data_IF_192013816618
#
_entry.id   IF_192013816618
#
_cell.length_a   1.000
_cell.length_b   1.000
_cell.length_c   1.000
_cell.angle_alpha   90.00
_cell.angle_beta   90.00
_cell.angle_gamma   90.00
#
_symmetry.space_group_name_H-M   'P 1'
#
loop_
_entity.id
_entity.type
_entity.pdbx_description
1 polymer ?
#
# COMPACT_ATOMS: atom_id res chain seq x y z
N UNK A 1 0.57 -1.39 17.10
CA UNK A 1 1.77 -2.76 16.79
C UNK A 1 1.23 -4.22 17.40
N UNK A 2 1.55 -3.89 18.58
CA UNK A 2 1.25 -5.38 19.44
C UNK A 2 -0.04 -5.65 19.41
N UNK A 3 -1.29 -4.50 19.37
CA UNK A 3 -2.45 -4.72 18.75
C UNK A 3 -2.77 -5.41 17.69
N UNK A 4 -2.02 -5.05 16.83
CA UNK A 4 -2.16 -5.03 15.51
C UNK A 4 -1.56 -6.51 15.01
N UNK A 5 -1.03 -7.10 15.85
CA UNK A 5 0.15 -8.35 15.33
C UNK A 5 0.35 -8.73 14.42
N UNK A 6 0.79 -7.43 13.45
CA UNK A 6 1.80 -7.00 12.37
C UNK A 6 3.29 -7.68 13.19
N UNK A 7 3.75 -8.51 11.87
CA UNK A 7 5.18 -9.22 12.43
C UNK A 7 6.34 -8.60 11.80
N UNK A 8 6.51 -7.36 12.72
CA UNK A 8 7.19 -6.59 12.08
C UNK A 8 8.89 -6.88 12.66
N UNK A 9 9.65 -7.62 11.91
CA UNK A 9 10.73 -8.02 12.38
C UNK A 9 11.94 -7.71 10.84
N UNK A 10 13.35 -7.62 11.41
CA UNK A 10 14.20 -7.25 10.94
C UNK A 10 14.24 -7.91 9.55
N UNK A 11 13.79 -9.29 8.93
CA UNK A 11 13.89 -10.04 8.15
C UNK A 11 12.74 -9.85 7.39
N UNK A 12 11.38 -9.03 7.83
CA UNK A 12 10.26 -8.94 6.84
C UNK A 12 10.36 -7.93 6.23
N UNK A 13 10.04 -8.62 4.87
CA UNK A 13 9.50 -7.10 4.10
C UNK A 13 8.33 -6.38 3.98
N UNK A 14 8.95 -5.34 4.55
CA UNK A 14 7.62 -4.60 5.20
C UNK A 14 7.69 -3.30 3.97
N UNK A 15 6.52 -2.75 3.95
CA UNK A 15 6.16 -1.60 2.90
C UNK A 15 6.83 -0.46 3.27
N UNK A 16 7.28 0.22 2.24
CA UNK A 16 7.74 1.97 2.69
C UNK A 16 7.20 2.58 4.33
N UNK A 17 5.50 2.28 4.35
CA UNK A 17 4.65 3.14 5.32
C UNK A 17 3.46 2.35 5.40
N UNK A 18 2.88 2.35 7.20
CA UNK A 18 2.01 1.78 7.07
C UNK A 18 0.98 2.71 8.10
N UNK A 19 -0.27 3.28 7.88
CA UNK A 19 -0.97 4.34 8.46
C UNK A 19 -2.07 3.56 9.10
N UNK A 20 -2.78 3.63 10.14
CA UNK A 20 -3.57 3.28 11.02
C UNK A 20 -4.72 4.26 11.51
N UNK A 21 -6.05 4.65 10.75
CA UNK A 21 -6.99 5.11 10.94
C UNK A 21 -7.88 4.34 12.05
N UNK A 22 -7.74 4.52 13.38
CA UNK A 22 -8.52 4.15 14.43
C UNK A 22 -9.94 3.92 14.14
N UNK A 23 -10.16 5.60 13.88
CA UNK A 23 -11.97 6.12 13.56
C UNK A 23 -12.66 4.77 12.76
N UNK A 24 -12.03 4.52 11.65
CA UNK A 24 -12.68 4.35 10.52
C UNK A 24 -11.70 2.55 10.10
N UNK A 25 -11.22 1.81 11.53
CA UNK A 25 -10.81 0.85 11.41
C UNK A 25 -10.26 0.32 9.80
N UNK A 26 -8.80 1.24 9.68
CA UNK A 26 -8.43 0.75 8.21
C UNK A 26 -7.14 0.95 8.59
N UNK A 27 -6.56 -0.05 7.93
CA UNK A 27 -5.31 0.15 7.73
C UNK A 27 -4.48 0.38 6.16
N UNK A 28 -3.44 1.17 5.97
CA UNK A 28 -2.92 1.92 4.70
C UNK A 28 -2.04 1.89 4.95
N UNK A 29 -1.36 0.57 3.97
CA UNK A 29 0.09 -0.15 3.41
C UNK A 29 0.13 0.77 2.63
N UNK A 30 1.04 1.45 2.00
CA UNK A 30 1.95 2.20 1.43
C UNK A 30 3.72 1.84 0.59
N UNK A 31 3.27 2.00 -0.69
CA UNK A 31 5.33 1.69 -1.48
C UNK A 31 5.09 3.38 -2.22
N UNK A 32 6.19 3.89 -1.56
CA UNK A 32 6.80 4.78 -2.27
C UNK A 32 7.83 4.92 -3.79
N UNK A 33 7.26 4.78 -4.84
CA UNK A 33 8.25 4.79 -5.55
C UNK A 33 9.43 5.66 -6.15
N UNK A 34 10.71 5.37 -5.84
CA UNK A 34 11.55 6.21 -5.73
C UNK A 34 13.05 5.15 -6.93
N UNK A 35 12.94 3.85 -6.56
CA UNK A 35 13.73 3.32 -6.78
C UNK A 35 12.96 1.81 -7.17
N UNK A 36 12.48 1.31 -6.14
CA UNK A 36 11.22 0.14 -6.41
C UNK A 36 10.32 0.07 -7.01
N UNK A 37 9.43 -0.90 -7.70
CA UNK A 37 8.59 -1.16 -8.02
C UNK A 37 7.42 -0.45 -7.33
N UNK A 38 6.22 -0.22 -8.11
CA UNK A 38 4.58 -0.63 -7.23
C UNK A 38 4.16 -1.17 -6.79
N UNK A 39 3.08 -1.23 -5.83
CA UNK A 39 2.38 -2.24 -5.57
C UNK A 39 1.86 -2.94 -6.88
N UNK A 40 2.72 -3.99 -7.66
CA UNK A 40 2.48 -5.20 -8.08
C UNK A 40 1.87 -6.39 -7.93
N UNK A 41 1.01 -7.22 -8.71
CA UNK A 41 0.13 -8.25 -8.12
C UNK A 41 1.11 -8.93 -7.29
N UNK A 42 2.08 -9.45 -7.23
CA UNK A 42 3.50 -10.20 -6.62
C UNK A 42 3.31 -9.79 -5.75
N UNK A 43 3.56 -8.44 -5.48
CA UNK A 43 3.74 -7.52 -4.14
C UNK A 43 2.53 -7.30 -3.07
N UNK A 44 1.34 -7.65 -3.90
CA UNK A 44 0.22 -7.41 -3.14
C UNK A 44 0.15 -9.15 -2.41
N UNK A 45 0.21 -9.68 -2.95
CA UNK A 45 -0.01 -10.93 -2.30
C UNK A 45 1.31 -11.38 -0.94
N UNK A 46 2.11 -10.54 -1.44
CA UNK A 46 3.46 -10.86 0.03
C UNK A 46 2.79 -10.00 1.03
N UNK A 47 2.49 -8.90 0.45
CA UNK A 47 1.59 -7.79 1.72
C UNK A 47 0.58 -8.19 2.67
N UNK A 48 -0.75 -8.98 1.68
CA UNK A 48 -1.78 -9.42 1.86
C UNK A 48 -1.25 -10.21 3.08
N UNK A 49 -0.32 -11.57 2.93
CA UNK A 49 0.78 -12.49 4.12
C UNK A 49 0.76 -11.40 5.23
N UNK A 50 1.29 -10.38 5.19
CA UNK A 50 1.73 -9.37 6.72
C UNK A 50 0.68 -8.95 7.27
N UNK A 51 -0.36 -8.76 6.35
CA UNK A 51 -1.46 -7.90 6.85
C UNK A 51 -2.97 -8.86 7.52
N UNK A 52 -2.55 -10.39 7.22
CA UNK A 52 -3.77 -10.99 8.09
C UNK A 52 -4.20 -11.57 9.36
N UNK A 53 -3.33 -10.56 10.21
CA UNK A 53 -3.83 -10.30 11.48
C UNK A 53 -4.40 -9.46 11.68
N UNK A 54 -3.90 -8.31 11.49
CA UNK A 54 -4.84 -6.89 10.89
C UNK A 54 -6.57 -7.02 10.26
N UNK A 55 -6.49 -7.74 9.96
CA UNK A 55 -7.95 -7.98 8.71
C UNK A 55 -8.92 -9.02 9.58
N UNK A 56 -7.93 -10.15 10.12
CA UNK A 56 -8.62 -10.81 11.02
C UNK A 56 -9.34 -10.31 12.61
N UNK A 57 -8.75 -8.84 12.96
CA UNK A 57 -9.20 -8.66 13.81
C UNK A 57 -10.12 -7.12 13.59
N UNK A 58 -10.63 -7.25 11.75
CA UNK A 58 -11.38 -6.88 11.17
C UNK A 58 -11.48 -5.56 10.86
N UNK A 59 -10.01 -4.82 10.56
CA UNK A 59 -9.18 -3.78 9.76
C UNK A 59 -9.71 -4.03 8.23
N UNK A 60 -9.95 -2.78 7.55
CA UNK A 60 -10.10 -3.04 6.30
C UNK A 60 -8.81 -2.70 5.81
N UNK A 61 -8.04 -3.08 4.80
CA UNK A 61 -7.32 -2.55 4.18
C UNK A 61 -7.11 -2.17 2.86
N UNK A 62 -6.27 -0.80 2.97
CA UNK A 62 -6.05 0.17 1.49
C UNK A 62 -4.65 -0.21 0.95
N UNK A 63 -4.69 -0.74 -0.21
CA UNK A 63 -3.17 -0.38 -0.73
C UNK A 63 -3.05 0.64 -1.01
N UNK A 64 -1.74 1.37 -1.52
CA UNK A 64 -1.61 2.68 -1.88
C UNK A 64 0.00 2.48 -2.66
N UNK A 65 0.00 3.16 -3.64
CA UNK A 65 1.45 3.05 -4.52
C UNK A 65 1.41 5.15 -4.73
N UNK A 66 2.14 5.65 -3.97
CA UNK A 66 3.17 6.83 -4.02
C UNK A 66 3.99 7.26 -5.24
N UNK A 67 3.74 8.16 -5.85
CA UNK A 67 4.56 8.47 -6.95
C UNK A 67 5.03 10.01 -6.32
N UNK A 68 6.27 10.46 -7.37
CA UNK A 68 6.66 11.82 -6.88
C UNK A 68 5.68 12.82 -8.43
N UNK A 69 5.40 12.27 -9.33
CA UNK A 69 4.63 13.20 -10.11
C UNK A 69 4.38 11.95 -11.36
N UNK A 70 3.54 12.24 -11.94
CA UNK A 70 2.95 11.66 -13.29
C UNK A 70 4.07 10.93 -14.21
N UNK A 71 5.17 11.49 -14.16
CA UNK A 71 5.76 11.16 -15.69
C UNK A 71 6.71 9.84 -15.08
N UNK A 72 6.75 9.54 -13.55
CA UNK A 72 7.16 7.95 -13.01
C UNK A 72 6.16 7.35 -13.25
N UNK A 73 4.70 7.34 -12.88
CA UNK A 73 3.63 6.44 -12.62
C UNK A 73 3.44 6.28 -14.17
N UNK A 74 3.82 7.12 -15.62
CA UNK A 74 3.51 6.40 -16.46
C UNK A 74 4.42 5.31 -17.52
N UNK A 75 5.76 5.17 -16.14
CA UNK A 75 6.69 4.11 -16.42
C UNK A 75 5.73 2.86 -15.86
N UNK A 76 5.23 3.22 -15.06
CA UNK A 76 4.94 1.69 -14.34
C UNK A 76 3.44 1.18 -13.96
N UNK A 77 2.76 2.22 -15.02
CA UNK A 77 0.94 2.04 -14.80
C UNK A 77 0.75 0.67 -15.31
N UNK A 78 1.15 0.13 -16.29
CA UNK A 78 0.86 -1.38 -16.46
C UNK A 78 1.29 -2.62 -15.33
N UNK A 79 2.15 -2.30 -14.22
CA UNK A 79 2.48 -3.51 -13.01
C UNK A 79 2.04 -3.20 -12.18
N UNK A 80 0.83 -2.15 -12.06
CA UNK A 80 0.45 -1.59 -10.65
C UNK A 80 -0.69 -2.96 -10.32
N UNK A 81 -1.39 -3.11 -9.41
CA UNK A 81 -2.45 -4.35 -9.40
C UNK A 81 -3.43 -3.89 -9.15
N UNK A 82 -4.53 -4.03 -9.31
CA UNK A 82 -5.80 -4.01 -9.18
C UNK A 82 -6.10 -4.14 -8.09
N UNK A 83 -7.23 -2.97 -7.15
CA UNK A 83 -6.97 -3.15 -6.09
C UNK A 83 -6.14 -2.21 -5.35
N UNK A 84 -5.33 -1.74 -6.02
CA UNK A 84 -4.67 -0.49 -5.47
C UNK A 84 -5.16 1.49 -5.43
N UNK A 85 -4.97 1.89 -5.06
CA UNK A 85 -5.20 3.25 -4.70
C UNK A 85 -3.79 3.62 -5.32
N UNK A 86 -3.70 5.33 -6.37
CA UNK A 86 -2.58 5.83 -6.71
C UNK A 86 -2.79 7.30 -5.83
N UNK A 87 -1.36 7.54 -5.57
CA UNK A 87 -1.55 8.65 -5.36
C UNK A 87 0.12 9.49 -6.03
N UNK A 88 -0.34 11.04 -6.26
CA UNK A 88 0.56 11.36 -6.42
C UNK A 88 1.17 12.47 -5.88
N UNK A 89 2.45 13.21 -5.36
CA UNK A 89 2.78 14.41 -4.62
C UNK A 89 2.75 15.55 -5.16
N UNK A 90 2.89 15.83 -6.60
CA UNK A 90 3.14 16.57 -6.94
C UNK A 90 1.42 17.13 -7.06
N UNK A 91 0.53 16.32 -7.38
CA UNK A 91 -1.00 16.62 -7.44
C UNK A 91 -1.86 15.98 -5.77
N UNK A 92 -1.50 16.90 -5.28
CA UNK A 92 -1.53 15.44 -3.75
C UNK A 92 -3.35 15.31 -3.25
N UNK A 93 -4.16 16.21 -4.46
CA UNK A 93 -5.85 16.59 -4.06
C UNK A 93 -6.18 15.32 -4.59
N UNK A 94 -5.48 14.97 -5.49
CA UNK A 94 -6.14 13.47 -6.25
C UNK A 94 -5.64 11.98 -5.92
N UNK A 95 -6.40 10.95 -6.11
CA UNK A 95 -6.23 9.63 -5.97
C UNK A 95 -6.60 9.08 -6.89
N UNK A 96 -6.23 8.52 -8.03
CA UNK A 96 -6.62 7.48 -9.35
C UNK A 96 -6.61 5.82 -8.49
N UNK A 97 -7.87 5.47 -8.61
CA UNK A 97 -8.40 3.63 -8.10
C UNK A 97 -8.28 3.06 -8.90
N UNK A 98 -7.23 2.27 -9.34
CA UNK A 98 -6.75 0.90 -9.93
C UNK A 98 -8.28 -0.69 -9.88
N UNK A 99 -9.20 -0.43 -10.17
CA UNK A 99 -10.54 -1.21 -9.24
C UNK A 99 -11.92 -0.34 -9.91
N UNK A 100 -12.81 -1.47 -9.15
CA UNK A 100 -14.05 -0.97 -8.93
C UNK A 100 -14.88 -0.28 -7.65
#
# INVERSE_FOLDING_TARGET
MRELNLPIQVTANLPDVILLCEAERCLVVVEVVASSGPISASRMAQLDQLVQQPQALGYRLRYVTAFPNRRILRRFIEEIAWGTDVWVASEPEGVIRFGL
#
